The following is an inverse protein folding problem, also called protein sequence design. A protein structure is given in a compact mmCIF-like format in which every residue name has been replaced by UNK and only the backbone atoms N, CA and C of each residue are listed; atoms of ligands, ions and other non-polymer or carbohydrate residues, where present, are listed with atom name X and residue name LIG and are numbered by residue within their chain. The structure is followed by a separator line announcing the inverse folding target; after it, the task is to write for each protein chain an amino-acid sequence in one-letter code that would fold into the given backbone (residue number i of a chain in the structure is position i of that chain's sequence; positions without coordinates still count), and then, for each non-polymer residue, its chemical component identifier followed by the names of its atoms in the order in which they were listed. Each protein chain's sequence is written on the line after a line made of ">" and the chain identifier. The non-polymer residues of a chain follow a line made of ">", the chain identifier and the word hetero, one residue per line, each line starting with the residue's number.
data_IF_149054195365
#
_entry.id   IF_149054195365
#
_cell.length_a   1.000
_cell.length_b   1.000
_cell.length_c   1.000
_cell.angle_alpha   90.00
_cell.angle_beta   90.00
_cell.angle_gamma   90.00
#
_symmetry.space_group_name_H-M   'P 1'
#
loop_
_entity.id
_entity.type
_entity.pdbx_description
1 polymer ?
#
# COMPACT_ATOMS: atom_id res chain seq x y z
N UNK A 1 0.27 16.56 -18.08
CA UNK A 1 -0.50 15.19 -17.98
C UNK A 1 -0.90 14.58 -18.85
N UNK A 2 0.24 13.29 -18.90
CA UNK A 2 -0.17 12.68 -20.03
C UNK A 2 -1.76 11.58 -19.56
N UNK A 3 -2.21 11.74 -20.46
CA UNK A 3 -3.81 10.81 -20.46
C UNK A 3 -3.45 9.23 -20.65
N UNK A 4 -3.08 8.43 -19.90
CA UNK A 4 -3.00 7.31 -20.80
C UNK A 4 -4.67 7.04 -20.99
N UNK A 5 -4.67 5.79 -22.33
CA UNK A 5 -5.75 5.53 -22.63
C UNK A 5 -6.58 4.47 -21.86
N UNK A 6 -7.92 4.71 -21.45
CA UNK A 6 -8.98 3.11 -20.21
C UNK A 6 -8.27 2.44 -20.92
N UNK A 7 -8.21 2.19 -22.06
CA UNK A 7 -8.07 0.66 -22.59
C UNK A 7 -7.01 0.37 -22.02
N UNK A 8 -6.08 0.80 -22.02
CA UNK A 8 -4.47 0.38 -21.31
C UNK A 8 -4.67 0.00 -20.04
N UNK A 9 -5.08 0.94 -19.47
CA UNK A 9 -5.80 0.63 -17.80
C UNK A 9 -6.17 -0.88 -17.46
N UNK A 10 -7.73 -0.85 -18.66
CA UNK A 10 -8.33 -2.21 -18.36
C UNK A 10 -7.56 -3.19 -18.60
N UNK A 11 -6.35 -3.17 -19.45
CA UNK A 11 -6.00 -4.76 -20.40
C UNK A 11 -4.90 -4.89 -18.91
N UNK A 12 -4.74 -3.69 -18.42
CA UNK A 12 -3.49 -4.09 -17.42
C UNK A 12 -4.29 -4.79 -16.31
N UNK A 13 -5.66 -4.61 -15.88
CA UNK A 13 -6.10 -4.75 -14.57
C UNK A 13 -6.22 -6.31 -15.13
N UNK A 14 -7.09 -6.81 -16.57
CA UNK A 14 -7.22 -7.90 -16.56
C UNK A 14 -5.92 -9.04 -16.93
N UNK A 15 -5.01 -8.29 -17.18
CA UNK A 15 -3.81 -9.14 -17.14
C UNK A 15 -3.30 -9.82 -15.58
N UNK A 16 -3.26 -8.53 -14.57
CA UNK A 16 -3.12 -8.84 -12.94
C UNK A 16 -4.31 -9.44 -12.54
N UNK A 17 -5.45 -9.73 -12.91
CA UNK A 17 -6.75 -10.87 -12.41
C UNK A 17 -6.24 -12.04 -12.56
N UNK A 18 -5.70 -12.80 -13.59
CA UNK A 18 -4.62 -13.75 -14.07
C UNK A 18 -4.08 -14.15 -13.02
N UNK A 19 -3.29 -13.47 -12.52
CA UNK A 19 -2.32 -13.85 -11.05
C UNK A 19 -3.15 -13.67 -9.77
N UNK A 20 -4.04 -13.65 -9.56
CA UNK A 20 -5.06 -13.72 -8.24
C UNK A 20 -4.62 -15.03 -7.72
N UNK A 21 -4.26 -14.99 -6.19
CA UNK A 21 -4.01 -15.77 -5.61
C UNK A 21 -5.52 -16.07 -4.50
N UNK A 22 -6.57 -16.57 -4.91
CA UNK A 22 -7.80 -17.34 -4.15
C UNK A 22 -8.52 -18.30 -4.29
N UNK A 23 -7.68 -19.49 -3.34
CA UNK A 23 -7.99 -20.66 -3.49
C UNK A 23 -9.17 -20.82 -2.62
N UNK A 24 -9.91 -20.08 -2.15
CA UNK A 24 -10.68 -20.31 -1.24
C UNK A 24 -11.88 -19.57 -1.46
N UNK A 25 -12.23 -18.25 -2.37
CA UNK A 25 -13.22 -18.26 -3.17
C UNK A 25 -13.52 -18.55 -4.41
N UNK A 26 -12.52 -19.15 -5.02
CA UNK A 26 -12.22 -18.78 -6.45
C UNK A 26 -12.86 -17.67 -7.61
N UNK A 27 -12.82 -16.19 -6.85
CA UNK A 27 -12.69 -15.25 -7.50
C UNK A 27 -11.75 -14.66 -7.92
N UNK A 28 -11.49 -13.98 -8.99
CA UNK A 28 -10.98 -13.70 -9.39
C UNK A 28 -11.05 -12.33 -9.75
N UNK A 29 -10.24 -11.31 -9.06
CA UNK A 29 -9.96 -9.67 -9.38
C UNK A 29 -8.93 -9.45 -9.53
N UNK A 30 -8.94 -8.37 -10.42
CA UNK A 30 -7.85 -7.81 -10.73
C UNK A 30 -8.11 -5.86 -10.94
N UNK A 31 -6.83 -5.39 -10.42
CA UNK A 31 -6.81 -3.44 -10.39
C UNK A 31 -5.58 -3.15 -10.95
N UNK A 32 -5.82 -2.01 -12.06
CA UNK A 32 -5.19 -1.17 -11.87
C UNK A 32 -4.97 0.41 -11.69
N UNK A 33 -3.99 1.05 -10.86
CA UNK A 33 -3.52 2.62 -11.14
C UNK A 33 -3.08 3.17 -11.99
N UNK A 34 -3.46 4.36 -12.19
CA UNK A 34 -2.87 5.54 -12.91
C UNK A 34 -2.50 6.63 -12.15
N UNK A 35 -0.78 6.79 -12.09
CA UNK A 35 0.06 7.71 -11.12
C UNK A 35 -0.06 9.02 -11.42
N UNK A 36 0.45 10.09 -11.10
CA UNK A 36 0.10 11.39 -11.77
C UNK A 36 1.83 11.59 -12.56
N UNK A 37 2.27 10.55 -12.15
CA UNK A 37 3.66 10.59 -13.10
C UNK A 37 3.50 10.01 -14.55
N UNK A 38 2.29 9.56 -14.10
CA UNK A 38 1.94 8.43 -15.82
C UNK A 38 2.20 7.07 -15.66
N UNK A 39 2.80 6.65 -14.22
CA UNK A 39 2.72 5.09 -14.25
C UNK A 39 1.55 4.58 -13.72
N UNK A 40 1.99 3.03 -14.48
CA UNK A 40 0.44 2.40 -14.09
C UNK A 40 1.41 1.05 -12.74
N UNK A 41 0.43 1.05 -11.93
CA UNK A 41 0.56 -0.21 -10.94
C UNK A 41 -0.49 -1.28 -10.97
N UNK A 42 -0.03 -2.44 -11.12
CA UNK A 42 -1.62 -3.52 -11.20
C UNK A 42 -1.25 -4.37 -10.09
N UNK A 43 -2.24 -4.62 -9.60
CA UNK A 43 -2.62 -5.78 -8.34
C UNK A 43 -3.70 -7.05 -8.78
N UNK A 44 -3.80 -7.82 -7.69
CA UNK A 44 -4.90 -8.90 -7.69
C UNK A 44 -5.40 -9.08 -5.92
N UNK A 45 -6.41 -10.05 -6.45
CA UNK A 45 -6.74 -9.99 -4.56
C UNK A 45 -5.53 -11.41 -4.46
N UNK A 46 -5.32 -11.19 -3.46
CA UNK A 46 -3.88 -12.37 -2.56
C UNK A 46 -5.31 -12.76 -1.79
N UNK A 47 -5.46 -14.10 -1.02
CA UNK A 47 -6.48 -14.52 -0.04
C UNK A 47 -5.53 -15.18 0.85
N UNK A 48 -6.29 -15.36 1.88
CA UNK A 48 -5.01 -16.35 3.45
C UNK A 48 -6.28 -16.87 4.01
N UNK A 49 -5.73 -17.85 4.33
CA UNK A 49 -6.54 -19.29 5.58
C UNK A 49 -7.86 -18.05 6.29
N UNK A 50 -6.19 -17.36 6.98
CA UNK A 50 -6.91 -16.17 7.80
C UNK A 50 -7.74 -15.35 7.05
N UNK A 51 -9.02 -15.48 6.52
CA UNK A 51 -9.99 -14.83 5.59
C UNK A 51 -9.85 -12.85 5.46
N UNK A 52 -9.41 -12.60 7.53
CA UNK A 52 -8.97 -11.16 7.65
C UNK A 52 -7.49 -10.60 6.97
N UNK A 53 -6.62 -11.65 6.49
CA UNK A 53 -5.57 -10.88 6.36
C UNK A 53 -5.47 -11.06 4.90
N UNK A 54 -6.60 -11.39 4.10
CA UNK A 54 -7.04 -11.37 2.44
C UNK A 54 -6.70 -9.84 2.02
N UNK A 55 -6.18 -9.46 1.10
CA UNK A 55 -5.81 -8.25 0.33
C UNK A 55 -6.69 -8.36 -0.89
N UNK A 56 -7.26 -7.36 -1.31
CA UNK A 56 -8.52 -6.98 -2.24
C UNK A 56 -7.11 -6.36 -3.85
N UNK A 57 -7.71 -6.54 -4.71
CA UNK A 57 -6.49 -6.57 -6.34
C UNK A 57 -6.60 -4.74 -5.65
N UNK A 58 -7.28 -3.64 -5.63
CA UNK A 58 -7.13 -2.16 -5.23
C UNK A 58 -6.31 -1.80 -4.41
N UNK A 59 -6.26 -2.78 -3.30
CA UNK A 59 -5.31 -2.52 -2.05
C UNK A 59 -3.75 -2.74 -2.37
N UNK A 60 -4.05 -4.06 -3.21
CA UNK A 60 -2.33 -4.46 -3.42
C UNK A 60 -1.97 -3.65 -4.70
N UNK A 61 -3.00 -2.87 -5.80
CA UNK A 61 -2.49 -2.20 -6.96
C UNK A 61 -1.81 -0.77 -5.77
N UNK A 62 -2.49 -0.44 -4.78
CA UNK A 62 -2.46 1.03 -4.68
C UNK A 62 -1.22 0.81 -3.97
N UNK A 63 -0.71 -0.17 -2.68
CA UNK A 63 0.18 -0.57 -2.22
C UNK A 63 1.85 -0.77 -2.70
N UNK A 64 1.35 -1.38 -3.82
CA UNK A 64 2.76 -1.20 -4.66
C UNK A 64 2.90 0.19 -5.38
N UNK A 65 2.06 1.18 -5.94
CA UNK A 65 2.26 2.15 -6.43
C UNK A 65 3.05 3.26 -5.42
N UNK A 66 2.39 3.03 -3.98
CA UNK A 66 2.69 3.78 -2.56
C UNK A 66 4.51 3.48 -2.32
N UNK A 67 4.84 2.04 -2.57
CA UNK A 67 6.07 1.35 -1.97
C UNK A 67 6.69 1.29 -3.02
N UNK A 68 6.88 2.13 -4.60
CA UNK A 68 7.80 2.69 -5.37
C UNK A 68 7.43 3.91 -5.90
N UNK A 69 7.00 4.61 -5.12
CA UNK A 69 7.39 6.02 -4.45
C UNK A 69 6.53 7.13 -5.61
N UNK A 70 5.35 6.34 -6.27
CA UNK A 70 4.53 6.98 -6.95
C UNK A 70 2.81 7.72 -6.64
N UNK A 71 2.68 7.52 -5.10
CA UNK A 71 1.56 8.18 -4.87
C UNK A 71 2.75 9.32 -2.96
N UNK A 72 2.46 10.27 -3.54
CA UNK A 72 2.91 11.34 -2.86
C UNK A 72 4.20 10.89 -1.71
N UNK A 73 5.57 11.03 -2.30
CA UNK A 73 6.62 10.97 -1.37
C UNK A 73 6.28 12.10 0.14
N UNK A 74 5.93 10.95 1.09
CA UNK A 74 5.43 11.54 2.46
C UNK A 74 5.85 10.33 3.50
N UNK A 75 6.11 11.09 4.76
CA UNK A 75 6.96 10.12 5.70
C UNK A 75 6.18 9.66 6.15
N UNK A 76 6.10 8.60 6.05
CA UNK A 76 5.90 7.26 6.58
C UNK A 76 5.28 7.21 8.00
N UNK A 77 4.37 7.35 8.55
CA UNK A 77 3.59 7.41 10.07
C UNK A 77 3.66 5.80 10.36
N UNK A 78 3.66 4.97 11.61
CA UNK A 78 3.42 4.01 11.63
C UNK A 78 2.27 4.15 12.35
N UNK A 79 0.88 2.67 12.25
CA UNK A 79 -0.07 2.47 11.80
C UNK A 79 -0.44 2.16 13.30
N UNK A 80 -1.86 2.48 13.59
CA UNK A 80 -2.74 2.67 14.99
C UNK A 80 -1.91 1.81 15.54
N UNK A 81 -1.99 0.47 15.17
CA UNK A 81 -1.56 -0.41 15.63
C UNK A 81 0.13 -0.81 16.13
N UNK A 82 0.61 -0.41 15.60
CA UNK A 82 2.01 0.10 15.70
C UNK A 82 2.25 0.81 16.72
N UNK A 83 1.32 1.77 17.03
CA UNK A 83 1.81 2.79 17.51
C UNK A 83 1.39 2.44 19.41
N UNK A 84 0.51 1.65 19.43
CA UNK A 84 -0.11 1.04 20.36
C UNK A 84 0.92 0.28 21.09
N UNK A 85 1.49 -0.64 20.07
CA UNK A 85 2.47 -1.75 20.38
C UNK A 85 3.43 -1.03 21.13
N UNK A 86 4.71 0.04 20.21
CA UNK A 86 5.36 0.60 21.40
C UNK A 86 4.84 1.00 22.53
N UNK A 87 3.86 2.35 22.59
CA UNK A 87 3.37 3.03 23.69
C UNK A 87 4.00 1.31 24.92
N UNK A 88 3.27 0.47 24.61
CA UNK A 88 3.03 -0.79 25.74
C UNK A 88 4.67 -0.68 26.62
N UNK A 89 5.38 -0.78 25.81
CA UNK A 89 7.13 -0.66 26.52
C UNK A 89 7.78 0.62 26.51
N UNK A 90 7.03 2.10 25.96
CA UNK A 90 7.53 3.45 26.64
C UNK A 90 7.15 4.18 25.68
N UNK A 91 6.83 5.37 25.86
CA UNK A 91 6.29 6.40 24.84
C UNK A 91 7.97 7.50 24.88
N UNK A 92 8.87 7.28 25.51
CA UNK A 92 9.48 8.61 25.15
C UNK A 92 10.63 8.27 24.09
N UNK A 93 9.78 6.93 23.37
CA UNK A 93 11.47 6.67 22.31
C UNK A 93 10.83 7.56 20.93
N UNK A 94 12.39 7.74 20.45
CA UNK A 94 12.52 8.60 19.20
C UNK A 94 11.94 7.29 18.33
N UNK A 95 11.12 8.21 17.28
CA UNK A 95 10.25 7.39 15.93
C UNK A 95 10.74 8.41 14.99
N UNK A 96 11.51 7.48 13.91
CA UNK A 96 12.35 8.13 12.88
C UNK A 96 11.15 7.99 11.40
N UNK A 97 10.35 8.53 10.98
CA UNK A 97 9.86 8.28 9.78
C UNK A 97 10.63 8.85 9.01
N UNK A 98 11.10 7.98 7.59
CA UNK A 98 11.95 8.00 6.76
C UNK A 98 11.26 8.82 5.39
N UNK A 99 11.39 9.04 3.99
CA UNK A 99 11.10 9.02 3.10
C UNK A 99 12.47 8.07 1.73
N UNK A 100 11.74 8.06 0.42
CA UNK A 100 12.46 7.12 -0.08
C UNK A 100 14.00 7.62 -0.30
N UNK A 101 13.76 8.96 -0.60
CA UNK A 101 15.60 9.27 -0.68
C UNK A 101 16.36 9.75 0.70
N UNK A 102 15.77 8.91 1.62
CA UNK A 102 16.62 8.77 2.68
C UNK A 102 16.75 10.32 3.92
N UNK A 103 15.58 11.58 3.46
CA UNK A 103 15.22 12.47 4.69
C UNK A 103 14.31 11.98 5.55
N UNK A 104 14.38 12.10 7.23
CA UNK A 104 13.54 11.77 7.82
C UNK A 104 13.11 13.14 8.76
N UNK A 105 12.11 12.77 9.39
CA UNK A 105 11.16 13.51 10.27
C UNK A 105 11.34 12.28 11.66
N UNK A 106 12.17 12.86 12.92
CA UNK A 106 11.97 12.65 14.01
C UNK A 106 10.40 13.44 14.76
N UNK A 107 10.15 12.31 15.68
CA UNK A 107 9.06 12.35 16.58
C UNK A 107 8.78 11.12 17.66
N UNK A 108 8.42 10.94 18.73
CA UNK A 108 7.71 10.26 19.48
C UNK A 108 6.95 9.72 19.67
N UNK A 109 6.68 8.38 20.29
CA UNK A 109 5.78 7.65 20.64
C UNK A 109 4.73 7.93 21.44
N UNK A 110 4.89 9.23 22.50
CA UNK A 110 3.79 10.30 22.67
C UNK A 110 3.56 10.60 21.96
N UNK A 111 4.14 11.62 21.37
CA UNK A 111 3.68 12.39 20.14
C UNK A 111 2.27 11.86 18.99
N UNK A 112 3.22 10.68 18.70
CA UNK A 112 2.11 9.66 17.95
C UNK A 112 0.65 9.02 18.56
N UNK A 113 0.94 8.99 19.76
CA UNK A 113 -0.17 8.33 20.32
C UNK A 113 -0.51 8.89 21.96
N UNK A 114 -0.96 10.64 22.11
CA UNK A 114 -0.98 11.20 22.97
C UNK A 114 -2.25 10.71 24.12
#
# INVERSE_FOLDING_TARGET
>A
MSSCDPQTLVQKALAARELAYCPYSNFRVGAAVLTSDGCIFSGCNVENACYTAGLCAERTAISKAVSEGDLEDRFISPCGGCRQFMREFGSQWDVYQSKSDGSFKKTTVEDLLP
#
